data_IF_577933684553
#
_entry.id   IF_577933684553
#
_cell.length_a   1.000
_cell.length_b   1.000
_cell.length_c   1.000
_cell.angle_alpha   90.00
_cell.angle_beta   90.00
_cell.angle_gamma   90.00
#
_symmetry.space_group_name_H-M   'P 1'
#
loop_
_entity.id
_entity.type
_entity.pdbx_description
1 polymer ?
#
# COMPACT_ATOMS: atom_id res chain seq x y z
N UNK A 1 -0.61 -16.07 -15.39
CA UNK A 1 0.31 -14.79 -15.41
C UNK A 1 -0.36 -13.99 -16.66
N UNK A 2 0.00 -12.87 -16.82
CA UNK A 2 -0.88 -11.93 -17.68
C UNK A 2 0.45 -12.18 -18.80
N UNK A 3 0.38 -12.11 -19.83
CA UNK A 3 1.16 -12.19 -20.95
C UNK A 3 2.53 -11.13 -20.48
N UNK A 4 2.40 -9.90 -20.39
CA UNK A 4 3.00 -8.94 -20.00
C UNK A 4 3.80 -8.89 -18.80
N UNK A 5 3.62 -9.69 -17.73
CA UNK A 5 4.20 -9.94 -16.72
C UNK A 5 5.32 -11.20 -16.96
N UNK A 6 5.43 -11.63 -17.94
CA UNK A 6 6.14 -12.70 -18.19
C UNK A 6 7.29 -12.13 -18.82
N UNK A 7 6.70 -11.06 -20.21
CA UNK A 7 7.91 -10.42 -20.66
C UNK A 7 8.93 -9.65 -19.92
N UNK A 8 8.31 -8.72 -18.56
CA UNK A 8 8.73 -7.83 -17.72
C UNK A 8 9.96 -8.74 -16.43
N UNK A 9 9.64 -10.18 -16.57
CA UNK A 9 10.20 -11.26 -15.90
C UNK A 9 11.83 -11.70 -16.45
N UNK A 10 11.52 -12.05 -17.44
CA UNK A 10 12.51 -12.46 -18.76
C UNK A 10 13.28 -11.38 -19.13
N UNK A 11 12.78 -9.86 -19.27
CA UNK A 11 13.86 -8.49 -19.33
C UNK A 11 14.87 -8.44 -17.83
N UNK A 12 14.02 -8.10 -17.00
CA UNK A 12 14.82 -8.75 -15.81
C UNK A 12 15.79 -9.46 -15.57
N UNK A 13 15.76 -10.90 -16.09
CA UNK A 13 17.00 -11.74 -15.68
C UNK A 13 18.16 -11.50 -17.24
N UNK A 14 17.39 -11.09 -17.79
CA UNK A 14 18.79 -10.74 -19.04
C UNK A 14 19.80 -9.43 -18.48
N UNK A 15 19.29 -8.78 -17.67
CA UNK A 15 20.18 -7.77 -17.18
C UNK A 15 20.88 -8.11 -16.00
N UNK A 16 20.59 -9.18 -15.21
CA UNK A 16 21.31 -9.81 -14.25
C UNK A 16 22.26 -10.30 -14.16
N UNK A 17 22.40 -11.13 -15.62
CA UNK A 17 23.59 -12.03 -15.84
C UNK A 17 24.72 -10.73 -16.52
N UNK A 18 24.34 -9.72 -16.62
CA UNK A 18 25.75 -8.75 -16.90
C UNK A 18 26.57 -8.30 -15.41
N UNK A 19 25.94 -8.82 -14.42
CA UNK A 19 25.79 -8.04 -13.04
C UNK A 19 26.52 -9.24 -12.12
N UNK A 20 26.12 -10.48 -12.46
CA UNK A 20 26.38 -11.72 -12.04
C UNK A 20 27.20 -13.05 -12.60
N UNK A 21 28.14 -13.69 -12.02
CA UNK A 21 28.60 -14.50 -12.39
C UNK A 21 27.63 -15.99 -12.84
N UNK A 22 26.66 -16.06 -11.52
CA UNK A 22 25.58 -16.49 -11.92
C UNK A 22 24.48 -16.11 -11.08
N UNK A 23 23.81 -16.34 -11.13
CA UNK A 23 22.16 -15.91 -10.85
C UNK A 23 21.17 -17.01 -10.84
N UNK A 24 20.53 -17.29 -9.31
CA UNK A 24 19.52 -18.34 -8.97
C UNK A 24 18.32 -17.46 -8.81
N UNK A 25 17.03 -18.02 -9.70
CA UNK A 25 15.85 -17.70 -9.39
C UNK A 25 14.66 -18.49 -9.15
N UNK A 26 14.31 -18.32 -8.26
CA UNK A 26 13.11 -19.06 -7.62
C UNK A 26 12.02 -18.61 -7.72
N UNK A 27 10.60 -19.15 -8.48
CA UNK A 27 9.51 -18.84 -8.35
C UNK A 27 8.40 -18.42 -7.80
N UNK A 28 8.68 -19.20 -6.38
CA UNK A 28 7.73 -20.04 -5.37
C UNK A 28 8.04 -18.98 -4.22
N UNK A 29 7.41 -18.70 -3.43
CA UNK A 29 7.70 -17.69 -2.31
C UNK A 29 8.02 -19.46 -0.84
N UNK A 30 9.13 -18.95 -0.17
CA UNK A 30 9.67 -19.88 0.59
C UNK A 30 8.52 -20.05 1.59
N UNK A 31 8.87 -21.68 2.31
CA UNK A 31 7.67 -21.87 3.32
C UNK A 31 8.45 -21.52 4.46
N UNK A 32 9.81 -21.27 4.31
CA UNK A 32 9.95 -20.34 5.66
C UNK A 32 11.56 -20.29 5.93
N UNK A 33 12.55 -19.91 7.30
CA UNK A 33 13.64 -19.81 7.23
C UNK A 33 14.88 -20.47 6.81
N UNK A 34 14.48 -21.80 6.92
CA UNK A 34 15.35 -22.77 6.69
C UNK A 34 15.35 -23.13 4.95
N UNK A 35 14.16 -23.25 4.35
CA UNK A 35 13.85 -22.72 3.10
C UNK A 35 15.00 -21.80 2.57
N UNK A 36 14.56 -20.17 2.94
CA UNK A 36 15.37 -18.98 2.41
C UNK A 36 17.00 -19.45 2.93
N UNK A 37 17.52 -20.10 3.85
CA UNK A 37 18.88 -20.26 4.12
C UNK A 37 19.57 -21.35 3.16
N UNK A 38 18.48 -22.55 2.57
CA UNK A 38 18.90 -23.22 1.47
C UNK A 38 18.74 -22.53 0.40
N UNK A 39 17.69 -21.59 0.13
CA UNK A 39 17.99 -20.77 -1.38
C UNK A 39 19.20 -20.10 -1.49
N UNK A 40 19.49 -19.38 -0.51
CA UNK A 40 20.81 -18.60 -0.33
C UNK A 40 22.03 -19.21 -0.73
N UNK A 41 22.06 -20.47 -0.04
CA UNK A 41 23.27 -20.88 -0.06
C UNK A 41 24.66 -20.20 0.26
N UNK A 42 25.40 -20.18 -0.70
CA UNK A 42 26.81 -19.59 -1.01
C UNK A 42 27.20 -18.32 -1.40
N UNK A 43 25.80 -17.67 -1.74
CA UNK A 43 25.12 -16.51 -2.21
C UNK A 43 25.96 -15.56 -1.26
N UNK A 44 26.65 -14.35 -2.30
CA UNK A 44 27.18 -13.20 -1.61
C UNK A 44 25.91 -12.18 -1.73
N UNK A 45 25.08 -12.09 -2.68
CA UNK A 45 24.02 -10.93 -3.02
C UNK A 45 22.82 -11.67 -3.07
N UNK A 46 21.84 -11.02 -2.36
CA UNK A 46 20.54 -11.45 -2.66
C UNK A 46 19.56 -10.51 -2.92
N UNK A 47 18.31 -10.60 -4.14
CA UNK A 47 17.32 -9.78 -4.42
C UNK A 47 15.74 -10.34 -3.92
N UNK A 48 15.59 -9.83 -2.86
CA UNK A 48 14.22 -9.83 -2.38
C UNK A 48 13.37 -9.28 -2.18
N UNK A 49 12.51 -10.61 -2.52
CA UNK A 49 10.90 -9.64 -2.62
C UNK A 49 9.98 -9.24 -1.67
N UNK A 50 9.43 -8.93 -1.44
CA UNK A 50 8.22 -8.04 -0.67
C UNK A 50 7.67 -9.12 0.26
N UNK A 51 7.15 -10.46 -0.22
CA UNK A 51 6.76 -11.84 0.30
C UNK A 51 7.57 -12.56 1.18
N UNK A 52 8.96 -12.53 1.11
CA UNK A 52 10.38 -13.18 2.10
C UNK A 52 10.67 -12.35 3.17
N UNK A 53 10.85 -12.68 4.02
CA UNK A 53 11.84 -11.89 5.16
C UNK A 53 13.15 -12.85 5.40
N UNK A 54 14.08 -11.72 5.82
CA UNK A 54 15.64 -12.07 6.02
C UNK A 54 15.95 -11.37 7.54
N UNK A 55 15.13 -12.53 8.33
CA UNK A 55 15.81 -12.21 9.77
C UNK A 55 16.67 -12.19 10.47
N UNK A 56 17.16 -11.82 11.51
CA UNK A 56 18.65 -12.13 12.01
C UNK A 56 18.42 -13.72 11.52
N UNK A 57 17.68 -14.84 12.16
CA UNK A 57 18.10 -16.23 12.32
C UNK A 57 18.77 -16.46 10.57
N UNK A 58 17.99 -16.39 9.61
CA UNK A 58 18.64 -16.43 8.52
C UNK A 58 19.87 -15.81 8.17
N UNK A 59 20.07 -14.90 8.55
CA UNK A 59 21.80 -13.95 8.30
C UNK A 59 22.65 -14.66 8.87
N UNK A 60 22.43 -14.94 10.31
CA UNK A 60 23.31 -16.19 11.03
C UNK A 60 23.64 -16.90 10.09
N UNK A 61 23.26 -18.11 9.89
CA UNK A 61 22.91 -19.32 8.80
C UNK A 61 24.04 -18.91 7.30
N UNK A 62 23.81 -17.76 7.20
CA UNK A 62 24.02 -17.26 6.00
C UNK A 62 25.50 -15.96 5.57
N UNK A 63 26.78 -16.55 6.18
CA UNK A 63 28.02 -15.93 6.29
C UNK A 63 28.26 -15.14 5.04
N UNK A 64 27.94 -15.50 4.12
CA UNK A 64 28.61 -15.07 2.63
C UNK A 64 27.90 -13.85 2.32
N UNK A 65 26.60 -13.30 2.47
CA UNK A 65 25.97 -12.47 2.17
C UNK A 65 26.83 -10.69 2.38
N UNK A 66 26.97 -10.10 1.67
CA UNK A 66 27.33 -8.49 1.30
C UNK A 66 26.44 -7.81 1.07
N UNK A 67 25.19 -8.18 -0.23
CA UNK A 67 24.16 -7.42 -0.83
C UNK A 67 22.98 -7.70 -0.54
N UNK A 68 21.99 -7.30 -0.14
CA UNK A 68 20.42 -7.04 -0.09
C UNK A 68 19.96 -6.27 -1.04
N UNK A 69 19.38 -6.49 -2.03
CA UNK A 69 18.14 -5.58 -2.84
C UNK A 69 16.54 -5.98 -2.43
N UNK A 70 16.16 -4.97 -1.48
CA UNK A 70 14.35 -5.28 -1.32
C UNK A 70 13.79 -4.72 -2.60
N UNK A 71 13.39 -5.79 -3.74
CA UNK A 71 12.74 -5.38 -4.60
C UNK A 71 10.93 -4.80 -4.20
N UNK A 72 11.51 -4.14 -3.13
CA UNK A 72 9.94 -3.64 -2.61
C UNK A 72 10.76 -2.27 -2.04
N UNK A 73 9.44 -1.13 -1.63
CA UNK A 73 9.49 -0.12 -0.73
C UNK A 73 10.43 -0.37 0.77
N UNK A 74 11.50 0.42 0.98
CA UNK A 74 12.44 0.71 1.85
C UNK A 74 11.94 2.13 2.74
N UNK A 75 11.57 2.05 3.29
CA UNK A 75 11.09 3.92 4.25
C UNK A 75 11.80 3.89 5.38
N UNK A 76 11.80 2.89 6.00
CA UNK A 76 12.76 2.81 7.40
C UNK A 76 13.28 1.71 7.60
N UNK A 77 13.86 1.42 9.30
CA UNK A 77 14.35 -0.13 9.35
C UNK A 77 13.04 -0.96 9.62
N UNK A 78 11.64 -0.35 10.19
CA UNK A 78 11.17 -1.04 10.80
C UNK A 78 9.62 -1.68 9.65
N UNK A 79 10.05 -0.94 8.68
CA UNK A 79 9.29 -1.49 6.97
C UNK A 79 10.12 -2.73 6.52
N UNK A 80 11.25 -2.51 6.94
CA UNK A 80 11.85 -3.68 6.01
C UNK A 80 11.73 -4.91 5.92
N UNK A 81 11.24 -5.72 4.96
CA UNK A 81 11.51 -7.11 5.29
C UNK A 81 13.34 -8.00 5.38
N UNK A 82 13.76 -6.80 5.96
CA UNK A 82 15.65 -7.57 6.54
C UNK A 82 15.23 -7.37 7.86
N UNK A 83 16.48 -7.46 8.81
CA UNK A 83 17.03 -7.39 9.85
C UNK A 83 17.94 -6.17 9.76
N UNK A 84 17.48 -5.07 9.26
CA UNK A 84 18.58 -3.87 8.80
C UNK A 84 19.86 -3.27 9.81
N UNK A 85 19.09 -3.60 11.19
CA UNK A 85 20.02 -3.55 12.83
C UNK A 85 21.34 -4.71 11.88
N UNK A 86 20.83 -6.25 12.18
CA UNK A 86 21.59 -6.76 12.37
C UNK A 86 22.62 -7.23 10.92
N UNK A 87 22.23 -6.87 10.13
CA UNK A 87 22.78 -6.80 8.16
C UNK A 87 23.59 -5.32 8.59
N UNK A 88 23.86 -4.12 9.21
CA UNK A 88 24.34 -3.10 8.93
C UNK A 88 25.54 -3.65 10.13
N UNK A 89 25.09 -4.13 11.58
CA UNK A 89 26.50 -4.66 12.25
C UNK A 89 27.31 -5.48 11.58
N UNK A 90 26.79 -6.64 10.87
CA UNK A 90 27.60 -7.59 9.72
C UNK A 90 28.66 -6.56 8.85
N UNK A 91 27.96 -5.23 8.51
CA UNK A 91 28.57 -4.86 7.12
C UNK A 91 27.96 -4.94 6.11
N UNK A 92 27.03 -5.88 5.97
CA UNK A 92 26.08 -6.18 4.77
C UNK A 92 24.91 -4.82 4.30
N UNK A 93 25.66 -4.46 2.69
CA UNK A 93 24.74 -3.45 2.18
C UNK A 93 23.15 -3.65 2.38
N UNK A 94 22.25 -3.33 2.53
CA UNK A 94 20.78 -3.35 2.24
C UNK A 94 20.20 -1.96 1.42
N UNK A 95 19.60 -2.40 0.45
CA UNK A 95 19.07 -1.15 -0.46
C UNK A 95 17.69 -1.32 -0.66
N UNK A 96 16.47 -0.31 -1.10
CA UNK A 96 15.21 -0.78 -1.52
C UNK A 96 14.88 0.16 -2.62
N UNK A 97 13.41 -0.12 -2.76
CA UNK A 97 13.19 0.99 -3.88
C UNK A 97 12.08 1.94 -3.30
N UNK A 98 11.90 3.41 -3.84
CA UNK A 98 11.59 4.62 -3.28
C UNK A 98 10.48 4.88 -4.08
N UNK A 99 9.77 5.35 -4.18
CA UNK A 99 9.09 6.51 -4.82
C UNK A 99 8.80 5.34 -6.70
N UNK A 100 8.05 4.63 -6.40
CA UNK A 100 8.15 4.45 -7.87
C UNK A 100 6.35 3.98 -7.86
N UNK A 101 5.62 3.70 -9.39
CA UNK A 101 4.27 3.40 -9.34
C UNK A 101 3.02 3.78 -8.90
N UNK A 102 3.60 5.13 -7.78
CA UNK A 102 3.02 6.42 -7.40
C UNK A 102 1.64 6.94 -8.25
N UNK A 103 2.26 7.22 -9.48
CA UNK A 103 1.63 7.77 -10.63
C UNK A 103 0.14 6.66 -11.20
N UNK A 104 0.89 5.36 -10.93
CA UNK A 104 0.01 4.37 -11.89
C UNK A 104 -1.47 4.19 -10.61
N UNK A 105 -0.84 4.31 -9.29
CA UNK A 105 -1.96 4.04 -7.92
C UNK A 105 -3.11 5.62 -8.12
N UNK A 106 -2.22 6.26 -8.48
CA UNK A 106 -3.30 7.51 -8.72
C UNK A 106 -4.21 7.75 -9.96
N UNK A 107 -3.88 6.95 -11.31
CA UNK A 107 -4.44 6.69 -12.30
C UNK A 107 -5.43 5.85 -11.99
N UNK A 108 -5.60 4.40 -11.23
CA UNK A 108 -6.23 3.71 -10.96
C UNK A 108 -6.98 4.43 -10.35
N UNK A 109 -6.78 5.16 -8.90
CA UNK A 109 -7.63 5.57 -7.84
C UNK A 109 -8.85 6.45 -8.60
N UNK A 110 -8.39 7.39 -9.62
CA UNK A 110 -9.24 8.23 -10.35
C UNK A 110 -10.09 7.70 -11.33
N UNK A 111 -9.76 6.74 -11.91
CA UNK A 111 -10.94 5.74 -12.78
C UNK A 111 -11.73 5.26 -12.16
N UNK A 112 -11.48 4.63 -11.23
CA UNK A 112 -12.47 3.76 -9.97
C UNK A 112 -13.25 4.53 -9.80
N UNK A 113 -12.85 5.85 -8.68
CA UNK A 113 -13.56 6.84 -8.38
C UNK A 113 -14.40 7.78 -9.59
N UNK A 114 -14.16 7.86 -10.36
CA UNK A 114 -15.28 8.22 -11.43
C UNK A 114 -15.97 7.07 -11.79
N UNK A 115 -15.26 6.16 -12.17
CA UNK A 115 -16.70 4.94 -12.56
C UNK A 115 -17.98 4.95 -11.65
N UNK A 116 -17.63 4.42 -10.26
CA UNK A 116 -18.49 4.76 -9.04
C UNK A 116 -19.28 5.72 -9.28
N UNK A 117 -18.65 6.91 -9.14
CA UNK A 117 -19.34 7.97 -9.11
C UNK A 117 -20.45 8.35 -10.35
N UNK A 118 -20.00 7.91 -11.33
CA UNK A 118 -21.37 8.42 -12.76
C UNK A 118 -21.76 7.18 -12.93
N UNK A 119 -21.78 5.62 -12.04
CA UNK A 119 -22.54 4.51 -12.87
C UNK A 119 -21.71 3.96 -13.93
N UNK A 120 -20.69 4.07 -14.69
CA UNK A 120 -20.01 3.45 -15.57
C UNK A 120 -19.59 2.31 -15.23
N UNK A 121 -20.64 1.35 -15.21
CA UNK A 121 -20.61 -0.30 -14.78
C UNK A 121 -21.75 -1.03 -14.37
N UNK A 122 -21.91 -2.12 -13.69
CA UNK A 122 -23.07 -2.47 -13.41
C UNK A 122 -23.86 -1.73 -11.46
N UNK A 123 -22.85 -1.02 -10.86
CA UNK A 123 -22.80 -0.76 -9.71
C UNK A 123 -22.57 1.32 -9.56
N UNK A 124 -23.49 1.62 -8.97
CA UNK A 124 -23.10 3.46 -8.96
C UNK A 124 -23.61 3.46 -7.67
N UNK A 125 -22.66 4.52 -7.18
CA UNK A 125 -22.52 4.59 -5.49
C UNK A 125 -23.91 5.39 -4.92
N UNK A 126 -24.59 6.08 -5.57
CA UNK A 126 -25.81 6.93 -5.79
C UNK A 126 -26.93 6.46 -7.12
N UNK A 127 -28.02 7.09 -6.99
CA UNK A 127 -29.17 6.80 -8.05
C UNK A 127 -28.57 7.68 -9.66
N UNK A 128 -28.28 8.70 -8.87
CA UNK A 128 -27.91 10.09 -9.89
C UNK A 128 -26.45 10.02 -10.13
N UNK A 129 -25.90 10.07 -10.92
CA UNK A 129 -24.21 10.46 -11.02
C UNK A 129 -23.57 11.98 -10.28
N UNK A 130 -22.60 11.72 -9.85
CA UNK A 130 -22.33 12.82 -8.92
C UNK A 130 -20.67 13.08 -9.57
N UNK A 131 -20.57 14.53 -9.23
CA UNK A 131 -18.81 14.81 -9.80
C UNK A 131 -17.96 15.11 -8.67
N UNK A 132 -16.96 14.86 -8.96
CA UNK A 132 -16.06 15.36 -7.69
C UNK A 132 -15.85 16.53 -7.18
N UNK A 133 -16.17 16.96 -7.82
CA UNK A 133 -16.41 19.00 -7.59
C UNK A 133 -17.39 18.91 -6.17
N UNK A 134 -16.68 19.34 -5.07
CA UNK A 134 -17.25 19.69 -3.91
C UNK A 134 -17.10 18.34 -3.15
N UNK A 135 -16.42 17.03 -3.44
CA UNK A 135 -16.72 15.52 -3.13
C UNK A 135 -16.12 16.00 -1.60
N UNK A 136 -16.24 15.37 -0.89
CA UNK A 136 -15.48 15.35 0.35
C UNK A 136 -14.53 14.40 0.60
N UNK A 137 -13.33 14.15 0.60
CA UNK A 137 -12.53 13.12 0.54
C UNK A 137 -11.51 13.26 1.77
N UNK A 138 -11.58 11.94 2.36
CA UNK A 138 -10.37 11.94 3.58
C UNK A 138 -9.29 11.08 2.88
N UNK A 139 -8.03 11.90 3.48
CA UNK A 139 -6.62 10.96 2.88
C UNK A 139 -6.00 10.68 4.34
N UNK A 140 -6.11 9.21 4.46
CA UNK A 140 -5.57 8.59 5.71
C UNK A 140 -4.17 8.07 5.34
N UNK A 141 -3.18 8.91 5.70
CA UNK A 141 -1.76 9.07 5.11
C UNK A 141 -0.87 9.97 4.47
N UNK A 142 -1.16 11.10 4.85
CA UNK A 142 0.02 11.76 3.46
C UNK A 142 1.09 11.95 3.08
N UNK A 143 1.57 10.81 2.51
CA UNK A 143 2.71 10.57 1.95
C UNK A 143 2.80 10.41 0.92
N UNK A 144 3.79 9.90 -0.10
CA UNK A 144 3.84 9.96 -1.90
C UNK A 144 2.73 9.91 -2.40
N UNK A 145 1.85 8.64 -2.54
CA UNK A 145 1.06 8.51 -3.08
C UNK A 145 -0.26 8.78 -2.12
N UNK A 146 -0.92 8.93 -1.17
CA UNK A 146 -1.55 9.77 -0.40
C UNK A 146 -1.61 11.26 -1.24
N UNK A 147 -0.47 12.32 -0.87
CA UNK A 147 0.22 13.31 -1.68
C UNK A 147 -0.89 13.80 -2.73
N UNK A 148 0.02 12.96 -3.99
CA UNK A 148 -0.51 13.08 -5.12
C UNK A 148 -2.04 12.35 -5.61
N UNK A 149 -2.73 11.58 -4.62
CA UNK A 149 -4.22 11.89 -4.87
C UNK A 149 -4.90 13.07 -4.52
N UNK A 150 -4.19 13.15 -3.21
CA UNK A 150 -4.87 14.44 -2.98
C UNK A 150 -4.70 15.73 -3.74
N UNK A 151 -3.55 16.02 -4.26
CA UNK A 151 -3.28 16.85 -5.72
C UNK A 151 -4.19 16.44 -6.77
N UNK A 152 -4.31 15.47 -7.44
CA UNK A 152 -5.27 14.87 -8.41
C UNK A 152 -6.71 15.24 -8.01
N UNK A 153 -7.47 14.83 -6.64
CA UNK A 153 -8.46 15.23 -6.73
C UNK A 153 -8.82 16.54 -6.34
N UNK A 154 -8.07 17.44 -5.53
CA UNK A 154 -8.03 18.73 -5.43
C UNK A 154 -8.37 19.73 -7.34
N UNK A 155 -7.44 18.97 -7.84
CA UNK A 155 -7.52 19.85 -9.14
C UNK A 155 -8.83 19.28 -10.32
N UNK A 156 -9.64 18.30 -9.13
CA UNK A 156 -10.76 18.10 -10.28
C UNK A 156 -12.16 19.20 -8.83
N UNK A 157 -11.45 19.44 -7.89
CA UNK A 157 -12.46 20.95 -7.02
C UNK A 157 -12.72 19.77 -5.78
N UNK A 158 -12.31 18.42 -5.52
CA UNK A 158 -12.70 18.19 -4.01
C UNK A 158 -12.51 18.27 -3.05
N UNK A 159 -13.24 19.08 -1.85
CA UNK A 159 -12.92 19.42 -0.68
C UNK A 159 -11.65 18.61 0.54
N UNK A 160 -10.26 18.43 0.35
CA UNK A 160 -9.68 17.65 1.10
C UNK A 160 -9.11 17.70 2.75
N UNK A 161 -9.60 16.71 3.33
CA UNK A 161 -8.98 16.49 4.53
C UNK A 161 -8.13 15.59 4.67
N UNK A 162 -7.02 15.32 5.88
CA UNK A 162 -6.31 14.37 5.72
C UNK A 162 -5.66 14.01 7.29
N UNK A 163 -5.41 12.92 7.58
CA UNK A 163 -5.03 12.45 8.43
C UNK A 163 -3.47 11.92 8.84
N UNK A 164 -2.65 12.68 9.50
CA UNK A 164 -0.72 11.89 9.41
C UNK A 164 -0.81 11.88 10.85
N UNK A 165 0.12 11.68 11.25
CA UNK A 165 0.92 11.75 12.57
C UNK A 165 1.80 12.75 13.41
N UNK A 166 1.50 14.21 12.29
CA UNK A 166 1.56 15.16 12.66
C UNK A 166 1.18 16.39 11.29
N UNK A 167 0.71 17.41 11.62
CA UNK A 167 0.39 18.54 10.65
C UNK A 167 1.26 18.55 9.30
N UNK A 168 1.06 18.59 8.30
CA UNK A 168 2.36 19.43 6.89
C UNK A 168 1.39 20.52 6.59
N UNK A 169 3.04 21.33 6.48
CA UNK A 169 3.12 22.59 6.14
C UNK A 169 2.88 22.65 4.80
N UNK A 170 2.98 22.54 3.80
CA UNK A 170 2.86 22.19 2.30
C UNK A 170 1.07 22.04 2.10
N UNK A 171 0.69 21.05 3.18
CA UNK A 171 -0.94 20.98 2.92
C UNK A 171 -1.35 21.99 3.04
N UNK A 172 -1.50 22.47 4.08
CA UNK A 172 -2.47 23.80 4.52
C UNK A 172 -2.05 25.23 3.62
N UNK A 173 -0.87 24.88 2.71
CA UNK A 173 -0.56 25.74 1.34
C UNK A 173 -1.29 25.69 0.62
N UNK A 174 -1.91 24.31 0.02
CA UNK A 174 -2.71 23.72 -0.70
C UNK A 174 -4.01 23.53 -0.50
N UNK A 175 -5.03 24.30 0.56
CA UNK A 175 -6.18 24.34 1.54
C UNK A 175 -6.10 22.86 1.95
N UNK A 176 -5.78 22.11 2.34
CA UNK A 176 -5.86 20.68 3.02
C UNK A 176 -6.26 20.94 4.25
N UNK A 177 -7.22 20.52 5.11
CA UNK A 177 -7.59 20.53 6.21
C UNK A 177 -6.97 19.29 7.32
N UNK A 178 -6.28 19.81 7.92
CA UNK A 178 -5.96 18.33 9.07
C UNK A 178 -6.48 18.12 9.99
N UNK A 179 -7.29 16.87 9.84
CA UNK A 179 -8.36 16.16 11.12
C UNK A 179 -7.88 15.36 11.77
N UNK A 180 -7.82 15.06 12.85
CA UNK A 180 -8.43 14.03 13.90
C UNK A 180 -9.16 13.15 13.11
N UNK A 181 -8.97 11.67 13.13
CA UNK A 181 -8.99 10.35 12.61
C UNK A 181 -10.68 10.16 12.84
N UNK A 182 -11.03 10.20 13.65
CA UNK A 182 -13.08 10.00 13.98
C UNK A 182 -13.34 11.13 13.24
N UNK A 183 -12.53 12.77 12.93
CA UNK A 183 -13.50 13.65 12.41
C UNK A 183 -13.70 13.36 10.91
N UNK A 184 -12.22 13.22 10.41
CA UNK A 184 -12.04 12.62 8.98
C UNK A 184 -12.87 11.60 8.56
N UNK A 185 -13.24 10.71 9.31
CA UNK A 185 -13.89 9.31 8.63
C UNK A 185 -15.58 10.37 8.85
N UNK A 186 -16.14 10.70 10.13
CA UNK A 186 -17.50 11.26 10.08
C UNK A 186 -17.63 11.71 9.05
N UNK A 187 -16.84 13.22 8.83
CA UNK A 187 -17.24 14.13 7.31
C UNK A 187 -16.48 13.87 6.36
N UNK A 188 -16.13 12.55 5.68
CA UNK A 188 -15.80 12.10 4.34
C UNK A 188 -16.65 11.44 4.29
N UNK A 189 -16.93 11.28 2.48
CA UNK A 189 -18.01 11.21 1.67
C UNK A 189 -16.98 9.56 0.97
N UNK A 190 -15.61 9.69 0.72
CA UNK A 190 -14.87 9.40 0.14
C UNK A 190 -13.68 9.26 0.97
N UNK A 191 -13.30 8.04 1.34
CA UNK A 191 -11.83 7.46 2.20
C UNK A 191 -11.03 6.97 1.56
N UNK A 192 -9.43 7.37 1.22
CA UNK A 192 -8.19 6.97 0.86
C UNK A 192 -7.25 6.60 2.21
N UNK A 193 -6.75 5.30 2.18
CA UNK A 193 -6.07 4.62 2.89
C UNK A 193 -4.67 4.29 2.40
N UNK A 194 -3.82 5.06 2.87
CA UNK A 194 -2.40 5.56 2.11
C UNK A 194 -1.14 5.41 3.21
N UNK A 195 -1.40 4.23 3.96
CA UNK A 195 -0.45 3.20 4.98
C UNK A 195 0.53 2.82 4.52
N UNK A 196 1.67 2.69 5.33
CA UNK A 196 2.38 1.36 5.39
C UNK A 196 1.71 -0.12 5.21
N UNK A 197 2.55 -0.55 5.20
CA UNK A 197 2.66 -2.20 5.14
C UNK A 197 2.41 -2.73 6.59
N UNK A 198 1.15 -3.35 7.04
CA UNK A 198 1.30 -4.10 8.64
C UNK A 198 0.59 -2.61 9.23
N UNK A 199 0.23 -1.43 8.73
CA UNK A 199 -0.64 -0.73 9.72
C UNK A 199 -1.72 -0.81 9.56
N UNK A 200 -2.51 -0.62 10.99
CA UNK A 200 -4.05 -1.01 10.75
C UNK A 200 -4.06 0.40 12.15
N UNK A 201 -5.39 1.19 11.27
CA UNK A 201 -5.59 2.35 11.91
C UNK A 201 -7.50 2.26 12.36
N UNK A 202 -7.98 1.50 11.26
CA UNK A 202 -9.33 1.41 11.31
C UNK A 202 -10.08 -0.43 11.99
N UNK A 203 -10.48 -0.18 13.13
CA UNK A 203 -10.90 -1.15 13.85
C UNK A 203 -12.45 -0.80 14.42
N UNK A 204 -13.36 -1.61 14.97
CA UNK A 204 -14.55 -1.45 15.54
C UNK A 204 -14.86 0.16 15.34
N UNK A 205 -13.98 0.84 16.07
CA UNK A 205 -14.67 2.15 16.60
C UNK A 205 -14.75 3.59 15.61
N UNK A 206 -13.66 3.25 14.51
CA UNK A 206 -13.41 3.94 13.43
C UNK A 206 -14.69 3.67 12.44
N UNK A 207 -14.75 2.42 12.24
CA UNK A 207 -15.62 2.07 10.68
C UNK A 207 -17.15 2.44 11.75
N UNK A 208 -17.44 2.56 13.00
CA UNK A 208 -18.64 3.34 13.26
C UNK A 208 -18.77 4.76 13.22
N UNK A 209 -17.10 5.07 13.50
CA UNK A 209 -17.82 6.69 12.76
C UNK A 209 -17.17 6.81 11.08
N UNK A 210 -17.18 5.70 10.38
CA UNK A 210 -17.12 5.92 8.87
C UNK A 210 -18.61 6.05 8.77
N UNK A 211 -19.63 5.04 9.40
CA UNK A 211 -20.88 5.00 8.93
C UNK A 211 -21.02 4.56 7.45
N UNK A 212 -22.56 4.59 6.80
CA UNK A 212 -23.11 3.99 5.74
C UNK A 212 -22.42 5.34 4.42
N UNK A 213 -22.45 4.36 3.48
CA UNK A 213 -22.69 4.84 2.00
C UNK A 213 -21.34 5.55 1.70
N UNK A 214 -20.26 5.21 2.38
CA UNK A 214 -19.11 5.94 2.15
C UNK A 214 -18.25 4.70 1.06
N UNK A 215 -17.50 5.39 0.11
CA UNK A 215 -16.14 4.92 -0.44
C UNK A 215 -15.12 4.71 0.04
N UNK A 216 -14.78 3.37 0.09
CA UNK A 216 -13.03 3.55 0.81
C UNK A 216 -12.09 2.95 -0.14
N UNK A 217 -11.22 3.30 -0.13
CA UNK A 217 -10.22 2.99 -1.02
C UNK A 217 -8.97 2.72 -0.31
N UNK A 218 -8.45 1.05 -0.91
CA UNK A 218 -7.01 0.94 0.22
C UNK A 218 -5.85 0.82 -1.23
N UNK A 219 -4.86 1.81 -0.67
CA UNK A 219 -4.18 1.55 -1.54
C UNK A 219 -2.30 1.60 -1.07
N UNK A 220 -2.51 0.32 0.02
CA UNK A 220 -1.31 0.08 0.69
C UNK A 220 -1.10 -1.51 0.40
N UNK A 221 -0.14 -2.15 0.48
CA UNK A 221 -0.16 -3.26 0.21
C UNK A 221 -0.79 -4.33 1.45
N UNK A 222 -1.43 -4.00 2.71
CA UNK A 222 -1.94 -5.12 3.81
C UNK A 222 -2.88 -4.21 3.96
N UNK A 223 -4.33 -4.62 4.35
CA UNK A 223 -5.52 -3.56 4.85
C UNK A 223 -5.05 -2.62 5.52
N UNK A 224 -5.69 -1.36 5.56
CA UNK A 224 -5.53 -0.47 6.64
C UNK A 224 -6.35 -0.83 7.92
N UNK A 225 -7.15 -1.65 7.95
CA UNK A 225 -8.26 -2.24 9.18
C UNK A 225 -8.02 -3.47 9.57
N UNK A 226 -8.71 -3.65 10.40
CA UNK A 226 -9.13 -5.25 11.25
C UNK A 226 -10.01 -6.11 10.61
N UNK A 227 -9.72 -7.04 9.97
CA UNK A 227 -10.86 -7.80 9.19
C UNK A 227 -11.95 -8.05 9.94
N UNK A 228 -11.87 -8.44 11.09
CA UNK A 228 -13.43 -8.80 11.86
C UNK A 228 -14.12 -7.66 11.87
N UNK A 229 -13.39 -6.47 12.17
CA UNK A 229 -14.30 -5.38 12.08
C UNK A 229 -14.56 -4.58 11.28
N UNK A 230 -14.01 -4.94 9.53
CA UNK A 230 -14.55 -4.61 8.40
C UNK A 230 -15.49 -5.29 8.25
N UNK A 231 -15.41 -6.65 8.38
CA UNK A 231 -16.56 -7.76 8.16
C UNK A 231 -17.71 -7.99 8.24
N UNK A 232 -17.47 -6.96 10.28
CA UNK A 232 -19.31 -6.98 10.77
C UNK A 232 -19.48 -5.77 10.20
N UNK A 233 -19.02 -4.46 9.79
CA UNK A 233 -18.98 -3.25 9.26
C UNK A 233 -20.03 -3.49 7.79
N UNK A 234 -19.72 -4.09 7.32
CA UNK A 234 -20.13 -4.57 5.50
C UNK A 234 -21.79 -5.85 6.27
N UNK A 235 -21.43 -6.42 7.03
CA UNK A 235 -23.06 -7.62 7.32
C UNK A 235 -23.57 -6.38 7.51
N UNK A 236 -23.36 -5.67 8.80
CA UNK A 236 -24.32 -4.69 9.36
C UNK A 236 -25.03 -3.89 8.12
N UNK A 237 -24.73 -3.38 7.28
CA UNK A 237 -24.71 -2.25 5.72
C UNK A 237 -25.81 -3.56 4.31
N UNK A 238 -25.31 -4.49 4.71
CA UNK A 238 -26.08 -5.25 3.33
C UNK A 238 -26.86 -5.96 3.85
N UNK A 239 -27.17 -5.60 5.46
CA UNK A 239 -28.99 -6.68 6.04
C UNK A 239 -29.93 -5.95 5.54
N UNK A 240 -29.62 -4.46 5.59
CA UNK A 240 -30.27 -3.28 5.77
C UNK A 240 -31.17 -2.68 4.21
N UNK A 241 -30.44 -3.86 3.48
CA UNK A 241 -31.39 -3.38 2.09
C UNK A 241 -31.71 -4.94 1.60
N UNK A 242 -31.94 -5.76 2.81
CA UNK A 242 -32.63 -7.03 2.23
C UNK A 242 -34.02 -6.68 3.00
N UNK A 243 -34.51 -6.02 3.92
CA UNK A 243 -35.89 -6.12 4.44
C UNK A 243 -36.58 -4.84 4.14
N UNK A 244 -36.43 -4.28 2.94
CA UNK A 244 -36.83 -3.14 2.30
C UNK A 244 -37.38 -4.04 0.57
N UNK A 245 -37.31 -4.83 0.33
CA UNK A 245 -37.95 -5.79 -0.46
C UNK A 245 -38.77 -6.95 0.13
#
# INVERSE_FOLDING_TARGET
LHPRVRRQRQMCIRDRHSYAEKVVMFPDVPAGDDEIVARIGDADAVLLSYTSQINRSVLEKCPNIRYIGMCCSLYSPESANVDIRYANERGITVTGIRDYGDEGVVEYVVSELVRCLHGFGQESWEEMPREITGLKVGVIGLGKSGGMIADALKFFGADIAYFARSEKEDAAAKGYRFLPLGELLSQSEVVFCCLNKNTVLLHEAEFEQLGNKKILFNTGLSPAWDEPAFVKCCLLYTSDAADEL
#
